data_IF_976586557789
#
_entry.id   IF_976586557789
#
_cell.length_a   1.000
_cell.length_b   1.000
_cell.length_c   1.000
_cell.angle_alpha   90.00
_cell.angle_beta   90.00
_cell.angle_gamma   90.00
#
_symmetry.space_group_name_H-M   'P 1'
#
loop_
_entity.id
_entity.type
_entity.pdbx_description
1 polymer ?
#
# COMPACT_ATOMS: atom_id res chain seq x y z
N UNK A 1 -5.29 -17.25 0.64
CA UNK A 1 -4.23 -16.41 -0.69
C UNK A 1 -3.22 -16.89 0.01
N UNK A 2 -2.23 -17.83 -1.06
CA UNK A 2 -0.99 -18.09 -0.39
C UNK A 2 -0.05 -17.19 -0.61
N UNK A 3 0.41 -15.91 -0.61
CA UNK A 3 1.50 -15.26 -1.13
C UNK A 3 2.37 -16.11 -1.26
N UNK A 4 3.05 -16.08 -3.00
CA UNK A 4 4.03 -16.51 -3.92
C UNK A 4 5.85 -16.04 -3.30
N UNK A 5 6.36 -17.67 -3.61
CA UNK A 5 7.95 -17.52 -2.84
C UNK A 5 8.79 -16.20 -3.15
N UNK A 6 8.20 -15.63 -4.21
CA UNK A 6 9.19 -14.87 -5.14
C UNK A 6 9.02 -13.41 -3.96
N UNK A 7 7.46 -13.22 -3.81
CA UNK A 7 7.26 -12.05 -3.18
C UNK A 7 7.94 -11.99 -1.84
N UNK A 8 8.32 -10.21 -1.91
CA UNK A 8 9.01 -10.08 -0.64
C UNK A 8 7.78 -9.41 0.41
N UNK A 9 7.76 -9.71 1.09
CA UNK A 9 6.56 -9.53 2.21
C UNK A 9 6.29 -8.14 2.44
N UNK A 10 7.73 -7.57 3.20
CA UNK A 10 8.04 -6.24 3.12
C UNK A 10 7.28 -5.34 2.35
N UNK A 11 7.24 -5.34 1.15
CA UNK A 11 6.74 -4.91 -0.06
C UNK A 11 5.35 -3.79 0.52
N UNK A 12 4.75 -5.30 0.94
CA UNK A 12 3.20 -5.53 1.27
C UNK A 12 2.67 -5.46 2.43
N UNK A 13 3.45 -4.83 3.62
CA UNK A 13 3.49 -4.41 4.90
C UNK A 13 3.45 -3.29 5.15
N UNK A 14 2.66 -2.81 5.82
CA UNK A 14 2.58 -1.58 6.36
C UNK A 14 3.57 -1.43 7.35
N UNK A 15 4.52 -0.01 6.86
CA UNK A 15 5.64 0.38 8.03
C UNK A 15 5.49 0.40 8.84
N UNK A 16 6.37 -0.25 10.51
CA UNK A 16 5.78 -0.29 11.18
C UNK A 16 6.24 1.29 12.35
N UNK A 17 5.04 2.41 12.62
CA UNK A 17 6.39 3.60 12.75
C UNK A 17 6.44 3.21 14.49
N UNK A 18 7.88 3.97 14.45
CA UNK A 18 8.73 3.92 16.10
C UNK A 18 7.39 4.93 17.27
N UNK A 19 7.44 4.35 18.29
CA UNK A 19 6.85 4.66 19.44
C UNK A 19 6.81 6.55 19.60
N UNK A 20 7.68 7.31 19.13
CA UNK A 20 7.62 8.48 19.58
C UNK A 20 7.22 8.97 18.43
N UNK A 21 6.56 9.02 17.19
CA UNK A 21 5.77 9.21 15.93
C UNK A 21 4.25 10.37 17.05
N UNK A 22 4.31 12.32 16.22
CA UNK A 22 3.55 12.95 16.68
C UNK A 22 2.46 12.87 15.69
N UNK A 23 1.22 12.67 16.05
CA UNK A 23 -0.57 12.68 15.62
C UNK A 23 -0.25 13.76 14.51
N UNK A 24 0.01 13.49 13.21
CA UNK A 24 -0.82 14.80 11.90
C UNK A 24 -1.95 14.90 11.97
N UNK A 25 -2.30 14.91 12.81
CA UNK A 25 -4.17 15.38 12.27
C UNK A 25 -3.96 16.29 11.46
N UNK A 26 -3.88 17.06 11.40
CA UNK A 26 -4.07 18.32 10.09
C UNK A 26 -3.56 18.00 8.52
N UNK A 27 -3.07 16.99 8.83
CA UNK A 27 -2.31 16.50 7.05
C UNK A 27 -3.20 14.76 6.88
N UNK A 28 -3.61 14.39 7.94
CA UNK A 28 -4.19 13.46 7.86
C UNK A 28 -5.83 13.49 7.43
N UNK A 29 -6.68 14.54 7.58
CA UNK A 29 -7.34 15.10 7.45
C UNK A 29 -7.56 15.88 5.79
N UNK A 30 -6.22 16.64 5.53
CA UNK A 30 -6.55 17.15 4.55
C UNK A 30 -6.10 15.45 3.22
N UNK A 31 -5.48 14.57 3.62
CA UNK A 31 -5.41 13.18 2.82
C UNK A 31 -6.95 13.07 2.62
N UNK A 32 -7.72 12.67 3.77
CA UNK A 32 -8.93 11.85 3.59
C UNK A 32 -9.88 12.81 3.03
N UNK A 33 -9.81 14.61 2.85
CA UNK A 33 -10.34 15.05 1.62
C UNK A 33 -10.48 14.62 0.49
N UNK A 34 -9.06 13.85 0.54
CA UNK A 34 -9.33 14.26 -1.32
C UNK A 34 -9.31 12.23 -1.53
N UNK A 35 -9.54 11.26 -0.40
CA UNK A 35 -9.68 10.23 -0.91
C UNK A 35 -10.83 9.76 -1.88
N UNK A 36 -11.63 10.72 -2.04
CA UNK A 36 -12.66 10.14 -3.58
C UNK A 36 -11.75 10.72 -4.77
N UNK A 37 -10.83 10.86 -4.59
CA UNK A 37 -10.02 11.08 -6.13
C UNK A 37 -9.50 9.48 -6.58
N UNK A 38 -9.40 9.77 -7.90
CA UNK A 38 -8.81 8.60 -8.35
C UNK A 38 -7.14 8.56 -8.18
N UNK A 39 -6.41 9.39 -7.98
CA UNK A 39 -4.95 9.79 -7.21
C UNK A 39 -4.91 10.60 -6.57
N UNK A 40 -3.86 10.41 -5.45
CA UNK A 40 -3.54 11.69 -4.50
C UNK A 40 -2.11 11.87 -4.26
N UNK A 41 -1.16 12.14 -4.55
CA UNK A 41 0.15 12.20 -4.32
C UNK A 41 0.99 13.14 -3.15
N UNK A 42 1.43 12.64 -2.46
CA UNK A 42 2.22 13.04 -0.97
C UNK A 42 3.94 13.66 -1.37
N UNK A 43 4.01 15.03 -2.09
CA UNK A 43 5.29 15.13 -1.82
C UNK A 43 5.81 15.75 -0.80
N UNK A 44 6.68 16.17 0.08
CA UNK A 44 7.82 15.86 1.08
C UNK A 44 9.43 15.74 0.28
N UNK A 45 9.85 17.00 1.32
CA UNK A 45 11.41 16.29 1.25
C UNK A 45 11.33 15.24 2.45
N UNK A 46 13.16 14.54 1.66
CA UNK A 46 13.22 13.49 3.17
C UNK A 46 13.32 13.91 4.14
N UNK A 47 12.81 12.95 5.11
CA UNK A 47 12.81 12.89 6.59
C UNK A 47 11.56 13.97 6.72
N UNK A 48 11.02 13.92 6.12
CA UNK A 48 9.73 14.96 6.61
C UNK A 48 8.17 14.22 6.76
N UNK A 49 8.06 13.03 7.30
CA UNK A 49 7.03 12.11 7.37
C UNK A 49 5.75 11.71 6.68
N UNK A 50 6.23 11.57 5.63
CA UNK A 50 5.72 11.30 4.18
C UNK A 50 5.10 9.83 4.40
N UNK A 51 6.14 8.93 4.75
CA UNK A 51 5.30 7.73 5.07
C UNK A 51 4.83 7.83 6.91
N UNK A 52 5.19 8.57 7.64
CA UNK A 52 4.27 8.60 8.91
C UNK A 52 2.89 8.88 8.58
N UNK A 53 2.57 9.80 7.98
CA UNK A 53 1.30 10.44 7.35
C UNK A 53 0.66 9.58 6.77
N UNK A 54 1.25 8.87 5.61
CA UNK A 54 0.58 7.30 4.99
C UNK A 54 0.27 6.51 5.27
N UNK A 55 0.73 5.80 6.83
CA UNK A 55 0.96 5.23 7.95
C UNK A 55 -0.35 5.20 8.95
N UNK A 56 -0.57 6.52 9.22
CA UNK A 56 -1.48 7.37 10.57
C UNK A 56 -2.61 7.05 9.15
N UNK A 57 -2.93 7.78 7.95
CA UNK A 57 -4.28 7.67 6.97
C UNK A 57 -4.80 5.82 6.73
N UNK A 58 -3.79 5.13 6.72
CA UNK A 58 -3.92 3.67 6.67
C UNK A 58 -4.85 2.95 7.97
N UNK A 59 -4.20 3.17 8.78
CA UNK A 59 -5.09 3.24 10.55
C UNK A 59 -6.55 3.31 10.55
N UNK A 60 -6.27 5.09 10.35
CA UNK A 60 -7.16 5.54 10.18
C UNK A 60 -8.49 5.06 9.45
N UNK A 61 -8.43 4.59 8.15
CA UNK A 61 -9.41 3.85 7.42
C UNK A 61 -9.65 2.92 7.93
N UNK A 62 -8.76 2.11 8.13
CA UNK A 62 -9.00 0.96 8.82
C UNK A 62 -9.79 0.75 10.05
N UNK A 63 -9.51 1.41 11.00
CA UNK A 63 -10.38 1.76 12.00
C UNK A 63 -11.74 2.41 11.64
N UNK A 64 -12.11 2.72 10.04
CA UNK A 64 -13.72 3.38 9.55
C UNK A 64 -14.45 1.99 9.47
N UNK A 65 -13.60 0.64 8.83
CA UNK A 65 -13.90 -0.15 8.34
C UNK A 65 -13.67 -0.34 6.67
N UNK A 66 -12.75 0.01 6.36
CA UNK A 66 -12.50 0.50 5.12
C UNK A 66 -11.16 -0.90 4.97
N UNK A 67 -11.13 -1.35 4.39
CA UNK A 67 -9.68 -2.49 3.62
C UNK A 67 -8.83 -2.10 2.73
N UNK A 68 -7.80 -1.00 3.28
CA UNK A 68 -6.76 0.16 2.50
C UNK A 68 -5.73 -1.27 1.68
N UNK A 69 -5.05 -1.42 1.04
CA UNK A 69 -4.05 -1.82 0.55
C UNK A 69 -2.71 -0.86 0.86
N UNK A 70 -1.44 -1.71 1.08
CA UNK A 70 -0.14 -0.74 1.13
C UNK A 70 0.75 -1.57 -0.39
N UNK A 71 1.49 -0.91 -0.79
CA UNK A 71 2.66 -1.49 -1.35
C UNK A 71 3.39 -0.27 -1.33
N UNK A 72 5.12 -1.11 -1.07
CA UNK A 72 5.98 -0.35 -0.97
C UNK A 72 6.99 -0.41 -2.26
N UNK A 73 6.82 1.04 -2.96
CA UNK A 73 7.62 0.56 -4.57
C UNK A 73 9.31 1.26 -3.97
N UNK A 74 10.41 0.69 -5.03
CA UNK A 74 11.56 0.89 -4.76
C UNK A 74 12.10 1.03 -6.34
N UNK A 75 13.29 1.21 -6.52
CA UNK A 75 13.64 1.27 -7.78
C UNK A 75 13.91 -0.09 -8.51
N UNK A 76 13.91 -0.90 -8.12
CA UNK A 76 13.36 -2.12 -8.94
C UNK A 76 12.41 -2.53 -9.55
N UNK A 77 10.95 -1.58 -8.60
CA UNK A 77 9.73 -1.77 -9.68
C UNK A 77 9.89 -0.98 -10.59
N UNK A 78 10.28 -0.70 -11.32
CA UNK A 78 10.35 0.30 -12.83
C UNK A 78 9.95 -1.25 -13.89
N UNK A 79 10.37 -2.10 -13.53
CA UNK A 79 9.48 -3.55 -14.37
C UNK A 79 8.05 -3.16 -14.36
N UNK A 80 7.39 -3.24 -15.24
CA UNK A 80 5.81 -2.91 -15.25
C UNK A 80 5.60 -4.09 -14.87
N UNK A 81 5.84 -5.35 -15.29
CA UNK A 81 5.32 -6.37 -14.95
C UNK A 81 5.65 -6.72 -13.26
N UNK A 82 6.96 -6.21 -12.89
CA UNK A 82 6.94 -6.40 -11.28
C UNK A 82 6.08 -5.54 -10.69
N UNK A 83 5.92 -4.44 -10.92
CA UNK A 83 5.13 -2.88 -10.08
C UNK A 83 3.63 -3.95 -10.46
N UNK A 84 2.65 -4.35 -11.64
CA UNK A 84 1.61 -4.81 -11.68
C UNK A 84 1.46 -6.30 -11.12
N UNK A 85 2.19 -7.22 -10.78
CA UNK A 85 2.37 -8.38 -10.31
C UNK A 85 1.89 -7.73 -8.54
N UNK A 86 3.21 -6.77 -8.12
CA UNK A 86 2.93 -6.48 -6.30
C UNK A 86 1.44 -5.76 -6.32
N UNK A 87 0.74 -4.78 -7.30
CA UNK A 87 -0.02 -4.21 -7.32
C UNK A 87 -1.46 -5.51 -7.09
N UNK A 88 -1.49 -6.23 -7.91
CA UNK A 88 -2.47 -7.09 -7.80
C UNK A 88 -2.49 -7.78 -6.49
N UNK A 89 -1.28 -8.21 -5.85
CA UNK A 89 -1.07 -9.36 -4.80
C UNK A 89 -1.84 -8.17 -3.59
N UNK A 90 -1.06 -6.65 -3.37
CA UNK A 90 -1.40 -5.87 -2.56
C UNK A 90 -3.20 -5.67 -2.54
N UNK A 91 -4.09 -5.82 -3.94
CA UNK A 91 -5.03 -5.54 -3.65
C UNK A 91 -5.93 -6.64 -3.40
N UNK A 92 -5.61 -8.21 -3.83
CA UNK A 92 -6.22 -9.56 -3.34
C UNK A 92 -6.34 -9.98 -1.91
N UNK A 93 -5.02 -8.73 -1.12
CA UNK A 93 -5.34 -8.89 0.41
C UNK A 93 -6.38 -7.99 1.16
N UNK A 94 -6.94 -7.11 0.30
CA UNK A 94 -8.11 -6.60 0.49
C UNK A 94 -9.65 -6.44 -0.31
N UNK A 95 -8.94 -7.44 -1.50
CA UNK A 95 -10.95 -7.59 -2.43
C UNK A 95 -10.57 -8.92 -2.91
N UNK A 96 -11.54 -9.48 -2.75
CA UNK A 96 -11.75 -10.85 -3.28
C UNK A 96 -11.97 -10.91 -4.62
N UNK A 97 -12.25 -10.07 -5.74
CA UNK A 97 -12.07 -10.19 -7.11
C UNK A 97 -10.24 -10.67 -7.71
N UNK A 98 -9.25 -9.57 -6.75
CA UNK A 98 -8.01 -9.77 -6.90
C UNK A 98 -7.22 -11.06 -6.18
N UNK A 99 -8.26 -11.60 -5.20
CA UNK A 99 -7.61 -12.90 -4.89
C UNK A 99 -7.88 -13.78 -6.00
N UNK A 100 -8.63 -14.16 -6.62
CA UNK A 100 -9.11 -14.85 -7.85
C UNK A 100 -8.25 -14.55 -8.76
N UNK A 101 -7.75 -13.77 -9.19
CA UNK A 101 -6.91 -12.92 -10.29
C UNK A 101 -5.28 -13.41 -9.99
N UNK A 102 -4.86 -13.80 -8.86
CA UNK A 102 -3.74 -14.12 -8.28
C UNK A 102 -4.05 -15.79 -8.33
N UNK A 103 -5.14 -16.58 -7.77
CA UNK A 103 -5.11 -17.51 -8.40
C UNK A 103 -5.13 -18.24 -9.82
N UNK A 104 -6.09 -17.47 -10.44
CA UNK A 104 -5.97 -17.67 -11.99
C UNK A 104 -4.43 -17.43 -12.83
N UNK A 105 -3.70 -16.20 -12.50
CA UNK A 105 -2.24 -16.34 -12.81
C UNK A 105 -1.57 -17.06 -12.81
N UNK A 106 -1.42 -17.59 -11.38
CA UNK A 106 -0.74 -18.78 -10.72
C UNK A 106 0.62 -18.29 -11.06
N UNK A 107 1.77 -18.54 -11.36
CA UNK A 107 3.01 -19.01 -11.97
C UNK A 107 3.51 -17.82 -12.90
N UNK A 108 2.04 -17.42 -13.66
CA UNK A 108 2.72 -16.33 -14.79
C UNK A 108 2.51 -14.94 -14.26
N UNK A 109 2.34 -14.76 -12.60
CA UNK A 109 2.35 -13.56 -12.07
C UNK A 109 3.93 -13.03 -11.45
N UNK A 110 4.78 -14.00 -11.96
CA UNK A 110 6.23 -14.07 -11.68
C UNK A 110 6.88 -12.59 -13.32
N UNK A 111 7.51 -12.29 -12.84
CA UNK A 111 7.73 -10.55 -13.58
C UNK A 111 9.72 -11.12 -14.20
#
# INVERSE_FOLDING_TARGET
MKTPQWCEPGKLAVPRLRHHVLERRRAVQQLAGVLGRRLAVVAAPAGYGKTTVLVQLYEALAARGAAPAWLTLDGDDRLERRFLAYAVIALARVSRPFGRLVEAAGQHLKY
#
